data_IF_593939913061
#
_entry.id   IF_593939913061
#
_cell.length_a   1.000
_cell.length_b   1.000
_cell.length_c   1.000
_cell.angle_alpha   90.00
_cell.angle_beta   90.00
_cell.angle_gamma   90.00
#
_symmetry.space_group_name_H-M   'P 1'
#
loop_
_entity.id
_entity.type
_entity.pdbx_description
1 polymer ?
#
# COMPACT_ATOMS: atom_id res chain seq x y z
N UNK A 1 6.88 -26.17 -5.09
CA UNK A 1 7.14 -25.91 -5.73
C UNK A 1 6.63 -24.70 -6.98
N UNK A 2 5.43 -24.93 -7.48
CA UNK A 2 4.84 -24.56 -8.19
C UNK A 2 3.91 -22.97 -7.77
N UNK A 3 3.15 -23.53 -6.45
CA UNK A 3 2.53 -22.52 -5.39
C UNK A 3 3.97 -21.16 -5.24
N UNK A 4 5.00 -21.73 -4.97
CA UNK A 4 5.96 -20.41 -5.00
C UNK A 4 6.58 -19.67 -6.32
N UNK A 5 6.96 -20.52 -6.93
CA UNK A 5 6.74 -19.84 -8.52
C UNK A 5 5.49 -19.22 -8.66
N UNK A 6 3.89 -19.49 -8.68
CA UNK A 6 3.40 -18.46 -9.50
C UNK A 6 3.64 -17.33 -8.37
N UNK A 7 3.51 -17.42 -6.85
CA UNK A 7 3.73 -16.23 -6.36
C UNK A 7 4.68 -15.18 -6.96
N UNK A 8 5.69 -15.83 -6.95
CA UNK A 8 7.22 -15.33 -7.48
C UNK A 8 6.60 -14.49 -8.59
N UNK A 9 6.13 -15.03 -9.75
CA UNK A 9 5.51 -14.75 -11.35
C UNK A 9 4.85 -13.32 -11.02
N UNK A 10 4.10 -13.57 -9.89
CA UNK A 10 2.96 -12.47 -9.95
C UNK A 10 3.70 -10.57 -9.71
N UNK A 11 4.72 -11.16 -8.61
CA UNK A 11 5.79 -9.86 -7.87
C UNK A 11 6.52 -9.64 -9.39
N UNK A 12 6.95 -10.24 -9.99
CA UNK A 12 7.57 -10.10 -11.94
C UNK A 12 6.75 -9.74 -12.49
N UNK A 13 5.50 -9.69 -12.30
CA UNK A 13 4.68 -9.37 -13.56
C UNK A 13 4.02 -7.87 -13.44
N UNK A 14 3.95 -7.55 -11.62
CA UNK A 14 3.75 -6.30 -11.76
C UNK A 14 4.79 -4.94 -11.70
N UNK A 15 6.24 -5.99 -11.30
CA UNK A 15 7.04 -4.90 -11.51
C UNK A 15 7.33 -4.67 -13.38
N UNK A 16 6.99 -5.41 -14.00
CA UNK A 16 7.21 -5.59 -15.55
C UNK A 16 6.11 -4.27 -15.82
N UNK A 17 5.17 -4.64 -14.88
CA UNK A 17 4.16 -3.82 -15.75
C UNK A 17 3.87 -2.52 -15.49
N UNK A 18 4.94 -2.29 -14.28
CA UNK A 18 5.14 -0.48 -13.67
C UNK A 18 6.02 -0.24 -14.43
N UNK A 19 7.23 -1.19 -14.85
CA UNK A 19 8.46 -0.59 -15.97
C UNK A 19 7.67 -0.33 -17.32
N UNK A 20 7.11 -1.10 -17.69
CA UNK A 20 6.55 -0.45 -18.95
C UNK A 20 5.53 0.47 -18.70
N UNK A 21 5.16 0.71 -18.06
CA UNK A 21 3.81 1.68 -17.91
C UNK A 21 4.69 3.16 -17.36
N UNK A 22 6.15 3.34 -16.46
CA UNK A 22 6.51 4.08 -16.55
C UNK A 22 7.15 4.91 -17.76
N UNK A 23 7.18 4.01 -18.60
CA UNK A 23 8.19 4.47 -20.00
C UNK A 23 6.98 5.31 -21.41
N UNK A 24 5.29 5.38 -20.81
CA UNK A 24 4.48 5.59 -21.78
C UNK A 24 4.15 6.90 -21.33
N UNK A 25 3.47 7.30 -22.28
CA UNK A 25 2.94 8.98 -22.25
C UNK A 25 1.86 9.10 -20.39
N UNK A 26 1.47 8.23 -20.42
CA UNK A 26 0.31 8.01 -18.77
C UNK A 26 1.29 7.43 -18.03
N UNK A 27 2.52 7.97 -17.74
CA UNK A 27 3.59 7.52 -16.30
C UNK A 27 2.81 7.36 -15.24
N UNK A 28 1.81 7.82 -15.30
CA UNK A 28 1.13 8.21 -13.74
C UNK A 28 0.27 7.17 -13.45
N UNK A 29 0.16 6.33 -14.61
CA UNK A 29 -0.81 5.10 -14.18
C UNK A 29 0.15 3.73 -13.47
N UNK A 30 1.56 4.00 -13.63
CA UNK A 30 2.36 3.00 -12.80
C UNK A 30 2.15 2.88 -11.63
N UNK A 31 1.90 4.34 -11.05
CA UNK A 31 1.57 4.63 -9.17
C UNK A 31 0.20 4.06 -8.93
N UNK A 32 -1.14 3.16 -10.14
CA UNK A 32 -1.81 2.27 -10.03
C UNK A 32 -1.73 1.41 -9.89
N UNK A 33 -1.08 0.33 -10.21
CA UNK A 33 -0.44 -1.20 -10.01
C UNK A 33 0.22 -1.38 -8.83
N UNK A 34 0.67 -1.09 -7.80
CA UNK A 34 0.93 -1.24 -6.60
C UNK A 34 -0.04 -1.59 -5.65
N UNK A 35 -1.22 -0.31 -6.30
CA UNK A 35 -2.50 -0.02 -5.47
C UNK A 35 -3.33 -1.59 -5.69
N UNK A 36 -3.09 -2.27 -6.55
CA UNK A 36 -4.29 -3.56 -6.72
C UNK A 36 -4.17 -4.62 -5.07
N UNK A 37 -5.29 -4.72 -5.28
CA UNK A 37 -5.49 -5.07 -3.42
C UNK A 37 -4.97 -6.46 -2.93
N UNK A 38 -4.19 -7.13 -3.46
CA UNK A 38 -3.60 -8.52 -3.13
C UNK A 38 -3.58 -8.49 -1.99
N UNK A 39 -2.81 -8.19 -1.14
CA UNK A 39 -2.41 -8.36 0.04
C UNK A 39 -3.66 -8.15 0.76
N UNK A 40 -4.58 -6.82 0.66
CA UNK A 40 -5.92 -6.88 1.53
C UNK A 40 -6.93 -8.02 1.08
N UNK A 41 -6.96 -8.35 -0.27
CA UNK A 41 -7.77 -9.81 -0.46
C UNK A 41 -7.49 -11.04 0.01
N UNK A 42 -6.34 -11.38 0.94
CA UNK A 42 -5.62 -12.34 1.19
C UNK A 42 -5.76 -12.00 2.83
N UNK A 43 -6.00 -10.71 3.22
CA UNK A 43 -6.19 -10.59 4.72
C UNK A 43 -7.85 -10.77 4.34
N UNK A 44 -8.67 -10.26 4.09
CA UNK A 44 -10.17 -10.15 3.91
C UNK A 44 -10.41 -11.66 3.76
N UNK A 45 -9.73 -12.27 3.12
CA UNK A 45 -10.08 -14.52 2.70
C UNK A 45 -9.27 -14.83 4.27
N UNK A 46 -8.50 -14.51 4.77
CA UNK A 46 -8.01 -15.57 5.88
C UNK A 46 -8.89 -15.23 6.95
N UNK A 47 -9.43 -13.58 7.11
CA UNK A 47 -10.62 -12.89 8.21
C UNK A 47 -11.81 -13.84 7.83
N UNK A 48 -12.01 -13.46 6.85
CA UNK A 48 -13.57 -13.65 6.00
C UNK A 48 -13.90 -15.87 6.55
N UNK A 49 -12.63 -16.53 6.38
CA UNK A 49 -12.78 -18.03 6.72
C UNK A 49 -12.43 -18.27 8.17
N UNK A 50 -11.79 -17.67 8.64
CA UNK A 50 -11.16 -17.99 10.33
C UNK A 50 -12.48 -17.21 11.36
N UNK A 51 -12.94 -16.05 11.07
CA UNK A 51 -13.92 -15.48 11.67
C UNK A 51 -15.18 -14.86 11.42
N UNK A 52 -15.72 -14.34 11.95
CA UNK A 52 -17.39 -13.62 11.88
C UNK A 52 -17.38 -12.53 10.72
N UNK A 53 -18.52 -12.15 9.91
CA UNK A 53 -18.65 -11.33 8.93
C UNK A 53 -18.78 -9.84 9.74
N UNK A 54 -18.48 -9.63 10.53
CA UNK A 54 -18.52 -8.44 11.87
C UNK A 54 -16.98 -8.42 11.41
N UNK A 55 -16.08 -9.43 11.81
CA UNK A 55 -14.51 -9.70 11.76
C UNK A 55 -14.13 -8.73 10.39
N UNK A 56 -14.51 -9.17 9.45
CA UNK A 56 -14.23 -9.09 8.14
C UNK A 56 -14.48 -7.44 7.71
N UNK A 57 -15.74 -6.98 8.11
CA UNK A 57 -16.30 -5.66 8.18
C UNK A 57 -15.65 -4.72 8.95
N UNK A 58 -15.20 -5.10 10.12
CA UNK A 58 -14.22 -3.93 10.61
C UNK A 58 -12.98 -4.15 10.22
N UNK A 59 -11.92 -5.33 9.51
CA UNK A 59 -11.12 -5.46 8.78
C UNK A 59 -10.86 -4.66 7.55
N UNK A 60 -12.46 -4.70 6.97
CA UNK A 60 -12.72 -3.58 5.66
C UNK A 60 -12.27 -2.02 6.34
N UNK A 61 -12.83 -2.26 7.30
CA UNK A 61 -13.06 -0.12 7.62
C UNK A 61 -11.81 -0.22 7.93
N UNK A 62 -11.11 -0.86 8.51
CA UNK A 62 -9.43 -0.48 9.16
C UNK A 62 -8.67 -0.30 7.93
N UNK A 63 -9.05 -1.21 6.82
CA UNK A 63 -8.76 -0.74 5.55
C UNK A 63 -8.50 0.40 4.87
N UNK A 64 -9.88 1.12 5.01
CA UNK A 64 -9.88 2.32 4.87
C UNK A 64 -9.56 3.16 5.10
N UNK A 65 -9.10 3.14 6.62
CA UNK A 65 -8.50 4.12 7.45
C UNK A 65 -7.08 3.92 7.02
N UNK A 66 -6.74 3.07 6.78
CA UNK A 66 -4.79 2.38 6.69
C UNK A 66 -4.19 3.26 5.27
N UNK A 67 -5.50 3.53 4.58
CA UNK A 67 -5.55 4.56 3.30
C UNK A 67 -4.57 6.16 3.35
N UNK A 68 -4.99 6.97 4.83
CA UNK A 68 -4.62 7.53 5.29
C UNK A 68 -3.00 8.05 5.50
N UNK A 69 -2.26 6.96 6.12
CA UNK A 69 -0.73 6.42 5.86
C UNK A 69 0.20 6.81 4.31
N UNK A 70 -0.93 6.59 3.52
CA UNK A 70 -0.25 6.44 2.15
C UNK A 70 -0.94 7.51 1.13
N UNK A 71 -1.98 8.44 1.68
CA UNK A 71 -2.36 9.84 1.36
C UNK A 71 -1.10 10.34 1.66
N UNK A 72 -0.74 10.13 2.74
CA UNK A 72 0.16 11.33 3.64
C UNK A 72 1.82 11.22 2.92
N UNK A 73 1.98 9.81 2.55
CA UNK A 73 3.02 9.73 1.59
C UNK A 73 3.64 10.48 0.45
N UNK A 74 2.01 10.27 -0.41
CA UNK A 74 1.74 10.57 -1.84
C UNK A 74 1.91 11.88 -1.58
N UNK A 75 1.30 13.05 -0.60
CA UNK A 75 1.77 14.43 -0.54
C UNK A 75 3.13 14.77 0.41
N UNK A 76 4.05 13.94 0.53
CA UNK A 76 5.12 14.20 0.93
C UNK A 76 6.20 14.09 -0.22
N UNK A 77 6.15 12.75 -1.06
CA UNK A 77 6.43 12.73 -2.32
C UNK A 77 6.00 13.94 -3.58
N UNK A 78 5.17 14.36 -3.76
CA UNK A 78 4.39 15.42 -4.15
C UNK A 78 5.04 16.96 -3.76
N UNK A 79 4.90 16.77 -2.41
CA UNK A 79 5.46 18.10 -1.92
C UNK A 79 7.42 18.45 -2.31
N UNK A 80 8.22 17.34 -1.76
CA UNK A 80 9.39 16.59 -1.65
C UNK A 80 10.05 17.15 -3.06
N UNK A 81 9.23 16.28 -3.76
CA UNK A 81 9.63 15.81 -5.68
C UNK A 81 10.64 16.82 -6.15
N UNK A 82 9.95 18.54 -5.90
CA UNK A 82 10.81 19.69 -6.71
C UNK A 82 11.76 20.73 -5.57
N UNK A 83 11.88 19.97 -4.20
CA UNK A 83 12.68 20.80 -3.18
C UNK A 83 13.79 19.13 -2.87
N UNK A 84 13.95 18.41 -3.06
CA UNK A 84 15.26 17.29 -2.72
C UNK A 84 15.10 16.67 -3.96
N UNK A 85 16.46 15.58 -3.76
CA UNK A 85 16.75 14.39 -4.69
C UNK A 85 15.88 13.74 -4.47
N UNK A 86 15.61 12.36 -5.18
CA UNK A 86 15.10 11.42 -5.13
C UNK A 86 15.08 10.74 -3.90
N UNK A 87 16.20 10.00 -3.59
CA UNK A 87 16.42 9.45 -2.51
C UNK A 87 16.05 10.19 -1.32
N UNK A 88 16.44 11.50 -0.57
CA UNK A 88 15.69 11.92 0.35
C UNK A 88 14.20 12.36 -0.19
N UNK A 89 13.81 12.16 -0.32
CA UNK A 89 12.00 12.93 -1.18
C UNK A 89 12.01 11.67 -0.85
N UNK A 90 12.28 10.13 -1.19
CA UNK A 90 11.39 8.92 -0.58
C UNK A 90 11.76 8.55 0.82
N UNK A 91 12.88 8.74 1.55
CA UNK A 91 13.38 8.52 2.38
C UNK A 91 11.88 9.18 3.50
N UNK A 92 12.18 10.50 3.69
CA UNK A 92 11.34 11.37 3.89
C UNK A 92 10.08 11.09 3.90
N UNK A 93 9.51 10.77 2.38
CA UNK A 93 8.15 9.59 2.61
C UNK A 93 7.90 9.25 3.52
N UNK A 94 8.67 8.09 3.42
CA UNK A 94 8.58 6.80 3.65
C UNK A 94 8.44 7.03 5.67
N UNK A 95 9.17 7.55 6.03
CA UNK A 95 9.02 8.37 7.50
C UNK A 95 7.66 8.91 7.85
N UNK A 96 6.96 9.64 6.83
CA UNK A 96 5.95 10.33 6.97
C UNK A 96 4.88 9.38 6.99
N UNK A 97 5.03 8.50 6.33
CA UNK A 97 3.99 7.68 6.31
C UNK A 97 4.04 6.33 7.55
N UNK A 98 5.39 6.32 8.25
CA UNK A 98 6.03 5.65 9.25
C UNK A 98 4.98 6.08 10.29
N UNK A 99 5.31 7.09 10.22
CA UNK A 99 4.88 8.11 11.68
C UNK A 99 2.83 8.01 11.95
N UNK A 100 2.31 8.18 10.57
CA UNK A 100 1.29 8.34 10.31
C UNK A 100 0.76 6.57 10.90
N UNK A 101 0.96 5.53 10.01
CA UNK A 101 0.71 4.20 10.19
C UNK A 101 0.77 3.95 12.38
N UNK A 102 2.14 4.72 12.69
CA UNK A 102 2.03 4.64 14.26
C UNK A 102 1.20 5.30 14.61
N UNK A 103 0.42 6.27 14.20
CA UNK A 103 -0.16 6.81 15.46
C UNK A 103 -2.07 6.58 15.03
N UNK A 104 -1.82 5.92 13.94
CA UNK A 104 -3.15 5.15 13.35
C UNK A 104 -2.91 3.89 14.40
N UNK A 105 -2.08 3.16 14.37
CA UNK A 105 -2.51 1.66 15.59
C UNK A 105 -2.31 2.40 16.88
N UNK A 106 -2.13 3.24 17.11
CA UNK A 106 -1.96 3.93 18.09
C UNK A 106 -3.34 4.39 18.55
N UNK A 107 -3.90 5.15 17.89
CA UNK A 107 -5.06 5.60 17.71
C UNK A 107 -6.04 4.35 18.23
N UNK A 108 -6.52 3.06 17.14
CA UNK A 108 -6.87 2.45 17.43
C UNK A 108 -6.94 1.16 18.72
N UNK A 109 -6.28 0.84 19.36
CA UNK A 109 -5.90 0.59 20.06
C UNK A 109 -6.22 1.52 21.31
N UNK A 110 -6.08 2.46 21.54
CA UNK A 110 -7.10 3.45 22.52
C UNK A 110 -8.82 3.38 22.27
N UNK A 111 -9.50 2.62 21.56
CA UNK A 111 -11.26 2.75 20.74
C UNK A 111 -11.16 1.25 21.42
N UNK A 112 -10.39 0.38 21.22
CA UNK A 112 -10.71 -1.16 21.64
C UNK A 112 -10.38 -1.41 23.10
#
# INVERSE_FOLDING_TARGET
>A
MLALFAKCSLGALAVLLIALLSQSRAFHIAGLVPLFPTFALIAHYIVGSERDALALRSTALFGLWSLLPYALYLLAVYWLSTRTTLVPTLLLATLAWLLAAALLLWGTRLMS
#
